data_IF_842715803390
#
_entry.id   IF_842715803390
#
_cell.length_a   1.000
_cell.length_b   1.000
_cell.length_c   1.000
_cell.angle_alpha   90.00
_cell.angle_beta   90.00
_cell.angle_gamma   90.00
#
_symmetry.space_group_name_H-M   'P 1'
#
loop_
_entity.id
_entity.type
_entity.pdbx_description
1 polymer ?
#
# COMPACT_ATOMS: atom_id res chain seq x y z
N UNK A 1 86.47 -38.54 -39.69
CA UNK A 1 85.09 -38.09 -38.34
C UNK A 1 84.58 -37.36 -38.13
N UNK A 2 83.33 -37.13 -38.97
CA UNK A 2 81.90 -37.41 -38.61
C UNK A 2 81.70 -36.43 -37.85
N UNK A 3 80.73 -35.04 -38.09
CA UNK A 3 79.71 -34.57 -37.16
C UNK A 3 78.64 -34.76 -37.08
N UNK A 4 77.66 -35.63 -35.77
CA UNK A 4 76.30 -35.53 -36.06
C UNK A 4 76.04 -34.46 -34.50
N UNK A 5 75.28 -33.71 -34.94
CA UNK A 5 73.56 -33.52 -34.91
C UNK A 5 72.72 -33.98 -33.97
N UNK A 6 72.18 -32.92 -33.44
CA UNK A 6 70.80 -32.64 -32.94
C UNK A 6 70.04 -33.68 -32.37
N UNK A 7 69.47 -33.88 -31.14
CA UNK A 7 67.70 -33.86 -30.82
C UNK A 7 67.76 -33.94 -29.06
N UNK A 8 66.58 -33.28 -28.21
CA UNK A 8 66.16 -33.38 -27.55
C UNK A 8 66.03 -34.13 -26.27
N UNK A 9 66.03 -32.98 -24.81
CA UNK A 9 65.72 -33.33 -23.89
C UNK A 9 65.18 -32.26 -22.95
N UNK A 10 63.90 -31.39 -23.02
CA UNK A 10 62.94 -31.47 -22.00
C UNK A 10 62.99 -31.45 -20.67
N UNK A 11 62.22 -30.40 -20.23
CA UNK A 11 62.22 -29.72 -19.22
C UNK A 11 62.73 -28.44 -18.43
N UNK A 12 62.12 -27.17 -18.82
CA UNK A 12 62.17 -26.21 -17.89
C UNK A 12 60.48 -24.97 -18.22
N UNK A 13 59.49 -26.16 -17.67
CA UNK A 13 58.82 -25.29 -15.98
C UNK A 13 58.69 -23.96 -15.89
N UNK A 14 57.93 -23.19 -16.63
CA UNK A 14 57.50 -21.98 -16.48
C UNK A 14 55.86 -21.85 -16.99
N UNK A 15 54.97 -22.30 -16.02
CA UNK A 15 53.76 -21.99 -15.92
C UNK A 15 53.17 -20.46 -16.28
N UNK A 16 52.19 -20.07 -16.91
CA UNK A 16 51.65 -19.14 -16.70
C UNK A 16 51.57 -17.71 -15.89
N UNK A 17 50.79 -16.48 -16.49
CA UNK A 17 49.40 -16.63 -17.20
C UNK A 17 50.12 -15.15 -18.41
N UNK A 18 49.33 -14.71 -19.45
CA UNK A 18 48.34 -14.81 -20.21
C UNK A 18 47.10 -13.83 -19.63
N UNK A 19 47.39 -12.54 -19.75
CA UNK A 19 46.20 -11.59 -19.15
C UNK A 19 46.67 -10.20 -19.72
N UNK A 20 46.56 -9.65 -20.79
CA UNK A 20 46.75 -8.67 -21.64
C UNK A 20 46.57 -8.12 -23.07
N UNK A 21 45.54 -8.82 -23.51
CA UNK A 21 45.15 -8.34 -24.67
C UNK A 21 43.44 -8.50 -24.96
N UNK A 22 42.79 -7.38 -23.90
CA UNK A 22 41.21 -7.25 -24.53
C UNK A 22 40.89 -6.20 -24.85
N UNK A 23 40.81 -5.91 -25.78
CA UNK A 23 39.64 -4.73 -26.38
C UNK A 23 39.86 -3.17 -25.63
N UNK A 24 40.63 -2.56 -26.94
CA UNK A 24 40.19 -0.88 -25.64
C UNK A 24 39.46 -0.74 -27.52
N UNK A 25 37.73 -1.20 -27.16
CA UNK A 25 36.78 -0.15 -28.29
C UNK A 25 35.43 -0.20 -27.28
N UNK A 26 35.16 0.96 -27.14
CA UNK A 26 33.51 1.54 -26.41
C UNK A 26 33.32 1.56 -25.32
N UNK A 27 34.25 3.26 -24.91
CA UNK A 27 33.54 3.87 -24.00
C UNK A 27 32.65 5.27 -24.59
N UNK A 28 31.78 4.09 -25.11
CA UNK A 28 30.41 5.07 -25.30
C UNK A 28 29.46 5.48 -24.05
N UNK A 29 29.53 6.76 -23.60
CA UNK A 29 28.86 7.10 -22.12
C UNK A 29 27.35 6.40 -22.10
N UNK A 30 27.93 5.52 -21.26
CA UNK A 30 26.67 5.41 -20.40
C UNK A 30 26.57 6.54 -19.44
N UNK A 31 25.73 7.38 -19.99
CA UNK A 31 25.10 8.45 -19.15
C UNK A 31 24.01 7.57 -18.34
N UNK A 32 24.31 7.32 -17.21
CA UNK A 32 23.15 6.76 -16.21
C UNK A 32 22.48 8.38 -15.97
N UNK A 33 21.33 8.33 -16.63
CA UNK A 33 19.56 9.65 -15.76
C UNK A 33 19.61 9.11 -14.94
N UNK A 34 20.81 9.57 -13.83
CA UNK A 34 20.12 9.40 -12.46
C UNK A 34 19.19 10.41 -12.82
N UNK A 35 18.00 10.29 -12.56
CA UNK A 35 16.72 11.01 -12.26
C UNK A 35 16.42 10.69 -10.87
N UNK A 36 17.31 11.44 -10.06
CA UNK A 36 17.02 11.65 -8.78
C UNK A 36 16.01 12.99 -8.95
N UNK A 37 15.01 13.00 -9.39
CA UNK A 37 13.68 14.02 -8.51
C UNK A 37 14.46 14.00 -6.91
N UNK A 38 13.85 15.05 -6.37
CA UNK A 38 14.00 15.30 -4.92
C UNK A 38 12.98 14.58 -4.39
N UNK A 39 13.57 13.51 -3.66
CA UNK A 39 12.57 12.91 -2.75
C UNK A 39 11.88 13.95 -1.75
N UNK A 40 10.12 13.68 -1.68
CA UNK A 40 9.41 14.77 -1.37
C UNK A 40 10.16 15.16 0.13
N UNK A 41 10.43 16.56 -0.12
CA UNK A 41 11.38 17.20 1.39
C UNK A 41 10.66 17.22 2.44
N UNK A 42 9.07 17.67 2.50
CA UNK A 42 8.41 18.01 3.98
C UNK A 42 7.62 16.54 4.52
N UNK A 43 7.53 16.59 5.82
CA UNK A 43 6.84 15.74 6.77
C UNK A 43 7.56 14.44 6.90
N UNK A 44 6.55 13.28 7.24
CA UNK A 44 7.10 11.98 7.35
C UNK A 44 5.87 11.06 7.06
N UNK A 45 6.82 9.77 6.62
CA UNK A 45 6.15 8.86 6.15
C UNK A 45 5.37 7.75 7.18
N UNK A 46 4.39 7.22 7.38
CA UNK A 46 3.87 5.63 8.46
C UNK A 46 3.45 5.02 7.52
N UNK A 47 4.52 3.89 8.24
CA UNK A 47 4.20 2.70 7.79
C UNK A 47 3.72 1.70 8.28
N UNK A 48 2.82 1.37 8.36
CA UNK A 48 2.22 -0.51 9.19
C UNK A 48 3.16 -1.42 8.89
N UNK A 49 3.62 -2.15 9.69
CA UNK A 49 5.01 -3.40 9.35
C UNK A 49 3.65 -4.61 9.75
N UNK A 50 3.35 -5.06 8.68
CA UNK A 50 2.26 -6.43 8.56
C UNK A 50 2.39 -7.81 9.11
N UNK A 51 4.22 -7.97 8.78
CA UNK A 51 4.46 -8.97 9.30
C UNK A 51 5.98 -8.61 10.48
N UNK A 52 5.40 -7.64 11.48
CA UNK A 52 6.08 -7.09 12.20
C UNK A 52 4.96 -6.75 13.40
N UNK A 53 5.02 -6.57 14.69
CA UNK A 53 4.26 -5.93 15.64
C UNK A 53 4.64 -4.29 16.17
N UNK A 54 5.03 -3.50 14.88
CA UNK A 54 5.79 -1.99 14.61
C UNK A 54 5.23 -1.34 13.76
N UNK A 55 4.90 -0.31 13.52
CA UNK A 55 4.76 0.97 12.91
C UNK A 55 6.49 1.93 12.59
N UNK A 56 6.27 2.49 11.32
CA UNK A 56 7.80 2.56 10.94
C UNK A 56 7.34 4.20 10.74
N UNK A 57 8.39 5.29 11.21
CA UNK A 57 8.54 6.70 11.31
C UNK A 57 9.27 7.14 10.05
N UNK A 58 9.01 7.47 9.04
CA UNK A 58 10.17 7.79 7.76
C UNK A 58 10.23 8.99 7.65
N UNK A 59 11.29 9.69 8.16
CA UNK A 59 11.42 11.14 7.77
C UNK A 59 11.86 11.46 6.64
N UNK A 60 11.44 11.87 6.12
CA UNK A 60 12.25 12.41 4.84
C UNK A 60 13.37 13.13 3.58
N UNK A 61 13.10 14.40 4.82
CA UNK A 61 14.46 15.18 4.73
C UNK A 61 15.75 14.16 5.13
N UNK A 62 15.88 13.49 6.16
CA UNK A 62 16.56 13.14 6.52
C UNK A 62 16.84 12.00 6.46
N UNK A 63 16.07 11.40 5.74
CA UNK A 63 15.85 9.31 5.58
C UNK A 63 16.03 8.64 7.06
N UNK A 64 15.82 9.21 8.40
CA UNK A 64 15.77 8.64 9.10
C UNK A 64 14.42 7.63 9.32
N UNK A 65 14.38 6.46 10.07
CA UNK A 65 13.64 5.69 10.39
C UNK A 65 13.31 5.37 12.16
N UNK A 66 12.14 6.01 13.11
CA UNK A 66 12.25 5.73 13.79
C UNK A 66 10.77 4.43 13.96
N UNK A 67 10.86 4.12 15.12
CA UNK A 67 10.04 2.64 15.01
C UNK A 67 9.60 2.80 16.24
N UNK A 68 8.00 2.23 16.32
CA UNK A 68 7.04 1.95 17.45
C UNK A 68 7.00 0.77 17.24
N UNK A 69 6.94 0.13 18.57
CA UNK A 69 6.85 -1.54 18.73
C UNK A 69 5.00 -1.25 19.38
N UNK A 70 4.37 -2.20 18.82
CA UNK A 70 3.12 -2.31 19.05
C UNK A 70 2.64 -3.30 19.97
N UNK A 71 1.43 -3.36 20.91
CA UNK A 71 1.25 -4.73 21.26
C UNK A 71 0.48 -5.83 20.65
N UNK A 72 0.51 -6.07 18.97
CA UNK A 72 0.17 -6.58 18.05
C UNK A 72 0.21 -6.42 16.33
N UNK A 73 0.12 -6.68 15.32
CA UNK A 73 0.55 -6.69 14.33
C UNK A 73 -0.73 -5.53 13.73
N UNK A 74 0.06 -4.49 13.23
CA UNK A 74 -0.82 -3.50 12.57
C UNK A 74 -1.37 -3.63 11.28
N UNK A 75 -2.90 -3.60 11.02
CA UNK A 75 -3.29 -3.65 9.53
C UNK A 75 -3.58 -2.45 8.92
N UNK A 76 -4.51 -1.53 9.40
CA UNK A 76 -5.17 -0.23 8.64
C UNK A 76 -4.72 0.58 9.36
N UNK A 77 -4.45 1.85 8.93
CA UNK A 77 -4.08 3.35 9.01
C UNK A 77 -5.52 4.35 9.00
N UNK A 78 -5.46 4.71 10.00
CA UNK A 78 -6.25 6.25 9.38
C UNK A 78 -5.85 7.88 10.31
N UNK A 79 -5.54 8.90 9.60
CA UNK A 79 -4.80 10.31 10.00
C UNK A 79 -6.32 11.14 10.19
N UNK A 80 -6.31 11.77 11.70
CA UNK A 80 -7.49 12.46 11.96
C UNK A 80 -7.33 13.52 12.70
N UNK A 81 -7.23 14.85 12.44
CA UNK A 81 -6.50 15.76 13.36
C UNK A 81 -5.37 15.76 14.58
N UNK A 82 -4.57 15.51 14.20
CA UNK A 82 -3.12 15.39 14.48
C UNK A 82 -2.75 14.15 15.40
N UNK A 83 -3.95 12.90 15.00
CA UNK A 83 -4.20 11.54 15.51
C UNK A 83 -4.10 10.86 14.65
N UNK A 84 -2.88 9.36 14.80
CA UNK A 84 -3.50 8.73 14.13
C UNK A 84 -3.66 7.17 14.67
N UNK A 85 -4.84 6.61 14.35
CA UNK A 85 -5.52 5.52 14.51
C UNK A 85 -5.25 4.23 13.91
N UNK A 86 -5.20 3.03 14.84
CA UNK A 86 -4.50 1.73 13.59
C UNK A 86 -5.12 0.59 14.31
N UNK A 87 -5.85 -0.38 13.20
CA UNK A 87 -6.18 -1.55 13.74
C UNK A 87 -5.32 -2.43 14.18
N UNK A 88 -5.36 -3.48 15.10
CA UNK A 88 -4.66 -4.52 15.54
C UNK A 88 -5.53 -5.76 15.39
N UNK A 89 -6.01 -6.47 14.40
CA UNK A 89 -6.54 -7.29 14.33
C UNK A 89 -6.37 -8.65 15.20
N UNK A 90 -5.59 -9.08 15.13
CA UNK A 90 -5.02 -10.08 15.70
C UNK A 90 -4.81 -10.25 17.88
N UNK A 91 -4.83 -8.87 18.04
CA UNK A 91 -4.62 -8.53 19.23
C UNK A 91 -6.11 -7.77 19.50
N UNK A 92 -7.04 -7.40 18.85
CA UNK A 92 -8.56 -7.16 18.87
C UNK A 92 -8.34 -5.55 19.70
N UNK A 93 -7.49 -5.09 19.28
CA UNK A 93 -7.30 -3.88 19.12
C UNK A 93 -7.27 -2.19 18.44
N UNK A 94 -8.33 -1.02 18.64
CA UNK A 94 -7.38 0.10 18.20
C UNK A 94 -7.36 0.61 18.64
N UNK A 95 -5.80 1.27 18.35
CA UNK A 95 -5.01 2.25 18.91
C UNK A 95 -5.30 3.57 18.27
N UNK A 96 -4.95 4.71 19.47
CA UNK A 96 -4.90 5.97 19.07
C UNK A 96 -3.57 6.25 19.22
N UNK A 97 -2.56 6.60 18.44
CA UNK A 97 -1.02 6.89 18.58
C UNK A 97 -0.62 8.40 18.68
N UNK A 98 0.46 9.15 18.87
CA UNK A 98 0.63 10.41 18.56
C UNK A 98 2.09 10.24 17.25
N UNK A 99 1.82 10.68 16.17
CA UNK A 99 2.75 10.10 15.25
C UNK A 99 4.21 11.40 15.21
N UNK A 100 3.67 12.43 16.23
CA UNK A 100 5.08 13.77 16.09
C UNK A 100 5.49 13.19 17.15
N UNK A 101 4.97 12.55 17.98
CA UNK A 101 6.02 12.13 19.45
C UNK A 101 5.55 10.57 19.50
N UNK A 102 5.95 9.87 18.97
CA UNK A 102 5.62 8.40 18.85
C UNK A 102 5.42 7.56 19.60
N UNK A 103 3.95 7.44 20.23
CA UNK A 103 3.99 6.50 21.26
C UNK A 103 2.18 6.36 21.15
N UNK A 104 1.77 5.55 21.84
CA UNK A 104 0.42 5.00 21.97
C UNK A 104 0.40 5.79 23.00
N UNK A 105 -1.27 6.03 22.58
CA UNK A 105 -2.09 7.42 23.67
C UNK A 105 -3.38 6.61 24.56
N UNK A 106 -4.28 5.89 23.84
CA UNK A 106 -5.47 5.07 24.33
C UNK A 106 -5.41 3.72 23.73
N UNK A 107 -5.92 2.96 24.03
CA UNK A 107 -5.89 1.57 23.68
C UNK A 107 -7.83 1.15 23.59
N UNK A 108 -8.33 0.33 22.73
CA UNK A 108 -9.82 0.02 22.93
C UNK A 108 -9.79 -0.99 22.33
N UNK A 109 -10.21 -2.01 23.66
CA UNK A 109 -10.24 -3.62 23.02
C UNK A 109 -11.85 -3.57 22.21
N UNK A 110 -11.34 -3.67 20.78
CA UNK A 110 -12.59 -4.18 19.82
C UNK A 110 -12.71 -5.87 19.72
N UNK A 111 -13.72 -6.60 19.98
CA UNK A 111 -13.63 -8.14 20.00
C UNK A 111 -14.00 -8.51 18.73
N UNK A 112 -13.37 -8.95 17.63
CA UNK A 112 -14.34 -9.64 16.59
C UNK A 112 -12.69 -9.29 15.39
N UNK A 113 -11.78 -9.18 15.43
CA UNK A 113 -10.75 -8.83 14.54
C UNK A 113 -11.15 -7.01 13.75
N UNK A 114 -10.69 -6.31 14.46
CA UNK A 114 -10.44 -5.50 14.23
C UNK A 114 -9.35 -4.95 12.84
N UNK A 115 -10.51 -4.79 11.71
CA UNK A 115 -9.75 -4.83 10.09
C UNK A 115 -9.61 -3.68 9.37
N UNK A 116 -10.78 -2.89 8.41
CA UNK A 116 -10.97 -1.99 8.13
C UNK A 116 -11.22 -0.67 8.41
N UNK A 117 -10.30 0.59 8.60
CA UNK A 117 -10.93 1.77 9.13
C UNK A 117 -10.65 3.01 8.64
N UNK A 118 -12.15 3.86 8.79
CA UNK A 118 -11.79 5.05 8.67
C UNK A 118 -12.49 5.98 9.41
N UNK A 119 -12.72 7.13 9.12
CA UNK A 119 -13.11 8.14 10.17
C UNK A 119 -13.84 9.75 8.97
N UNK A 120 -14.81 9.99 10.04
CA UNK A 120 -15.60 10.82 9.54
C UNK A 120 -15.49 11.46 10.43
N UNK A 121 -15.51 13.12 11.14
CA UNK A 121 -15.81 13.87 11.60
C UNK A 121 -14.94 13.50 12.85
N UNK A 122 -16.11 13.16 14.36
CA UNK A 122 -15.77 12.88 15.32
C UNK A 122 -15.65 11.73 15.35
N UNK A 123 -16.11 10.36 14.36
CA UNK A 123 -16.48 9.23 14.66
C UNK A 123 -15.62 8.59 13.89
N UNK A 124 -15.24 7.38 14.44
CA UNK A 124 -14.26 6.14 13.93
C UNK A 124 -15.41 5.29 13.19
N UNK A 125 -15.21 4.20 12.14
CA UNK A 125 -15.52 3.32 11.69
C UNK A 125 -14.58 1.99 11.60
N UNK A 126 -14.95 1.06 12.40
CA UNK A 126 -14.49 -0.03 12.39
C UNK A 126 -14.47 -1.51 11.93
N UNK A 127 -14.49 -1.97 10.78
CA UNK A 127 -14.67 -2.99 10.28
C UNK A 127 -14.28 -4.76 11.33
N UNK A 128 -15.32 -5.51 12.21
CA UNK A 128 -14.75 -6.61 12.50
C UNK A 128 -14.90 -7.39 11.69
N UNK A 129 -13.52 -8.52 11.33
CA UNK A 129 -14.07 -9.36 10.32
C UNK A 129 -14.37 -10.77 10.95
N UNK A 130 -14.16 -11.13 11.95
CA UNK A 130 -14.55 -12.35 13.04
C UNK A 130 -15.94 -12.26 13.49
N UNK A 131 -16.32 -11.02 14.10
CA UNK A 131 -17.77 -10.22 14.52
C UNK A 131 -18.65 -10.29 13.77
N UNK A 132 -18.48 -10.01 12.18
CA UNK A 132 -19.14 -9.88 10.55
C UNK A 132 -20.11 -8.45 11.03
N UNK A 133 -19.37 -7.47 11.78
CA UNK A 133 -19.55 -6.42 12.22
C UNK A 133 -18.86 -4.81 11.81
N UNK A 134 -19.70 -3.59 11.71
CA UNK A 134 -19.29 -2.40 11.83
C UNK A 134 -19.58 -1.84 12.82
N UNK A 135 -18.46 -1.82 13.80
CA UNK A 135 -18.31 -0.67 14.83
C UNK A 135 -18.38 0.62 14.76
N UNK A 136 -19.00 1.40 15.37
CA UNK A 136 -18.89 3.65 15.56
C UNK A 136 -17.83 3.51 16.97
N UNK A 137 -17.51 4.36 16.55
CA UNK A 137 -16.57 4.42 18.39
C UNK A 137 -16.54 6.18 17.61
N UNK A 138 -16.58 6.80 19.15
CA UNK A 138 -16.62 8.44 19.39
C UNK A 138 -15.20 8.30 19.57
N UNK A 139 -14.73 9.60 18.66
CA UNK A 139 -13.16 9.66 18.96
C UNK A 139 -12.22 10.60 19.88
N UNK A 140 -13.10 11.39 20.61
CA UNK A 140 -13.07 12.39 22.02
C UNK A 140 -12.81 11.51 22.91
N UNK A 141 -14.12 10.52 23.18
CA UNK A 141 -13.76 9.46 24.58
C UNK A 141 -13.63 8.06 24.44
N UNK A 142 -13.33 7.76 22.94
CA UNK A 142 -12.56 6.70 22.21
C UNK A 142 -13.73 5.19 22.91
N UNK A 143 -15.01 5.53 22.61
CA UNK A 143 -16.06 4.92 23.60
C UNK A 143 -16.80 4.28 21.73
N UNK A 144 -17.02 2.84 22.45
CA UNK A 144 -17.84 2.27 21.14
C UNK A 144 -19.39 2.82 21.42
N UNK A 145 -19.86 3.44 20.52
CA UNK A 145 -21.28 4.06 20.34
C UNK A 145 -22.44 3.20 19.50
N UNK A 146 -22.05 2.89 18.95
CA UNK A 146 -23.03 1.76 18.05
C UNK A 146 -21.96 0.30 17.27
N UNK A 147 -23.08 -0.35 17.14
CA UNK A 147 -22.02 -2.22 16.58
C UNK A 147 -23.67 -2.39 15.82
N UNK A 148 -23.37 -2.33 14.22
CA UNK A 148 -24.07 -2.66 13.13
C UNK A 148 -23.75 -3.82 12.02
N UNK A 149 -24.47 -4.80 12.14
CA UNK A 149 -24.29 -6.44 11.67
C UNK A 149 -23.54 -5.94 9.78
N UNK A 150 -23.13 -6.51 9.86
CA UNK A 150 -22.88 -6.81 8.12
C UNK A 150 -22.93 -7.83 7.58
N UNK A 151 -22.23 -8.38 6.21
CA UNK A 151 -21.79 -9.94 5.61
C UNK A 151 -21.17 -10.16 6.73
N UNK A 152 -20.66 -11.66 6.12
CA UNK A 152 -19.49 -12.19 6.03
C UNK A 152 -18.24 -11.65 5.89
N UNK A 153 -17.38 -11.25 7.19
CA UNK A 153 -15.67 -11.13 6.89
C UNK A 153 -15.98 -9.39 6.32
N UNK A 154 -16.18 -8.51 6.89
CA UNK A 154 -16.38 -6.73 6.53
C UNK A 154 -15.07 -6.39 6.52
N UNK A 155 -14.33 -6.41 5.67
CA UNK A 155 -12.89 -6.06 5.50
C UNK A 155 -12.18 -4.90 5.34
N UNK A 156 -12.85 -3.83 4.46
CA UNK A 156 -12.58 -2.79 4.13
C UNK A 156 -13.95 -1.77 4.54
N UNK A 157 -13.87 -0.58 4.65
CA UNK A 157 -14.90 0.78 4.52
C UNK A 157 -14.33 1.74 4.67
N UNK A 158 -15.68 2.46 3.20
CA UNK A 158 -14.93 3.88 3.24
C UNK A 158 -16.50 4.56 3.34
N UNK A 159 -16.33 6.20 3.39
CA UNK A 159 -17.28 6.66 4.25
C UNK A 159 -17.52 7.67 3.00
N UNK A 160 -19.03 8.16 3.16
CA UNK A 160 -19.43 9.68 2.32
C UNK A 160 -20.53 10.38 2.75
N UNK A 161 -20.58 10.99 3.37
CA UNK A 161 -21.81 11.73 4.17
C UNK A 161 -22.36 10.74 5.30
N UNK A 162 -22.29 10.82 6.31
CA UNK A 162 -22.88 9.68 6.58
C UNK A 162 -22.71 8.40 6.67
N UNK A 163 -22.82 8.02 5.33
CA UNK A 163 -23.08 7.09 4.63
C UNK A 163 -21.87 5.68 4.69
N UNK A 164 -21.24 4.57 5.51
CA UNK A 164 -20.54 3.69 5.54
C UNK A 164 -20.90 2.58 3.85
N UNK A 165 -19.93 2.28 3.47
CA UNK A 165 -19.17 1.23 2.30
C UNK A 165 -18.79 0.09 2.54
N UNK A 166 -18.92 -0.83 2.96
CA UNK A 166 -18.42 -1.80 3.73
C UNK A 166 -18.46 -3.02 2.70
N UNK A 167 -17.16 -3.94 2.57
CA UNK A 167 -17.02 -5.13 1.26
C UNK A 167 -17.31 -6.19 2.54
N UNK A 168 -18.10 -6.93 2.56
CA UNK A 168 -18.21 -8.29 3.23
C UNK A 168 -16.81 -9.57 2.31
N UNK A 169 -15.81 -9.65 2.24
CA UNK A 169 -15.30 -10.27 1.59
C UNK A 169 -15.40 -11.55 1.18
N UNK A 170 -16.07 -12.66 2.34
CA UNK A 170 -16.05 -14.00 2.04
C UNK A 170 -17.31 -13.74 1.38
N UNK A 171 -18.80 -12.84 1.49
CA UNK A 171 -20.10 -12.72 0.77
C UNK A 171 -19.85 -12.15 -0.70
N UNK A 172 -18.84 -11.68 -1.24
CA UNK A 172 -18.42 -11.29 -1.97
C UNK A 172 -19.58 -9.96 -2.19
N UNK A 173 -20.19 -8.76 -1.38
CA UNK A 173 -20.97 -8.29 -1.36
C UNK A 173 -20.10 -6.78 -0.79
N UNK A 174 -21.00 -5.38 -1.12
CA UNK A 174 -20.54 -4.01 -0.81
C UNK A 174 -21.99 -4.05 -0.49
N UNK A 175 -22.00 -3.25 0.71
CA UNK A 175 -23.20 -3.36 1.63
C UNK A 175 -22.96 -1.67 2.01
N UNK A 176 -24.22 -0.64 2.05
CA UNK A 176 -24.13 0.45 2.51
C UNK A 176 -24.96 0.60 4.03
N UNK A 177 -24.35 1.34 4.65
CA UNK A 177 -24.60 1.38 5.94
C UNK A 177 -25.09 3.02 6.58
N UNK A 178 -25.81 3.69 7.53
CA UNK A 178 -27.01 2.27 7.79
C UNK A 178 -28.51 2.40 6.81
N UNK A 179 -28.44 0.82 6.99
CA UNK A 179 -29.72 0.43 5.72
C UNK A 179 -29.48 -0.94 5.59
N UNK A 180 -30.30 -1.59 4.65
CA UNK A 180 -30.18 -2.97 4.21
C UNK A 180 -29.87 -2.62 2.69
N UNK A 181 -29.35 -2.26 2.14
CA UNK A 181 -28.74 -1.57 0.36
C UNK A 181 -27.52 -2.53 0.43
N UNK A 182 -27.26 -3.49 -0.52
CA UNK A 182 -26.11 -4.01 -1.25
C UNK A 182 -26.73 -4.27 -2.85
N UNK A 183 -25.12 -4.47 -2.71
CA UNK A 183 -24.44 -5.27 -4.30
C UNK A 183 -23.58 -6.54 -3.94
N UNK A 184 -24.12 -7.24 -5.60
CA UNK A 184 -22.81 -8.10 -5.57
C UNK A 184 -21.63 -7.08 -6.19
N UNK A 185 -20.51 -7.90 -5.60
CA UNK A 185 -18.81 -7.69 -6.16
C UNK A 185 -18.53 -9.05 -7.21
N UNK A 186 -17.26 -8.61 -7.36
CA UNK A 186 -16.25 -9.63 -7.73
C UNK A 186 -15.80 -10.29 -6.66
N UNK A 187 -14.99 -11.30 -6.57
CA UNK A 187 -14.34 -12.34 -5.68
C UNK A 187 -13.33 -11.83 -4.88
N UNK A 188 -13.95 -11.65 -3.41
CA UNK A 188 -13.15 -11.36 -2.46
C UNK A 188 -12.82 -10.06 -2.25
N UNK A 189 -13.80 -8.84 -2.28
CA UNK A 189 -13.20 -7.34 -2.18
C UNK A 189 -12.28 -7.03 -1.30
N UNK A 190 -11.46 -6.60 -1.10
CA UNK A 190 -10.11 -6.53 -0.38
C UNK A 190 -10.11 -4.74 0.27
N UNK A 191 -10.60 -4.13 -0.95
CA UNK A 191 -10.78 -2.50 -0.46
C UNK A 191 -11.67 -2.18 -1.14
N UNK A 192 -12.04 -0.69 -0.87
CA UNK A 192 -13.10 0.45 -1.27
C UNK A 192 -13.00 1.43 -0.65
N UNK A 193 -13.09 2.20 -2.17
CA UNK A 193 -13.26 3.56 -1.52
C UNK A 193 -14.09 4.71 -2.57
N UNK A 194 -14.62 5.70 -2.01
CA UNK A 194 -15.60 6.35 -2.71
C UNK A 194 -14.95 7.34 -3.66
N UNK A 195 -15.23 7.48 -4.45
CA UNK A 195 -14.82 8.20 -5.82
C UNK A 195 -15.75 9.17 -6.97
N UNK A 196 -15.52 10.31 -6.84
CA UNK A 196 -16.65 11.06 -7.47
C UNK A 196 -17.91 10.76 -6.97
N UNK A 197 -18.57 10.51 -8.24
CA UNK A 197 -19.85 9.74 -7.81
C UNK A 197 -20.42 8.10 -7.61
N UNK A 198 -19.35 7.90 -7.52
CA UNK A 198 -19.09 6.29 -7.54
C UNK A 198 -18.14 5.92 -6.12
N UNK A 199 -18.47 4.03 -6.14
CA UNK A 199 -17.64 3.62 -4.83
C UNK A 199 -17.35 2.49 -6.11
N UNK A 200 -15.78 1.72 -5.44
CA UNK A 200 -15.32 1.57 -5.95
C UNK A 200 -14.55 0.03 -5.61
N UNK A 201 -15.18 -1.00 -5.73
CA UNK A 201 -14.43 -2.65 -5.02
C UNK A 201 -13.25 -2.88 -5.51
N UNK A 202 -12.09 -3.22 -5.02
CA UNK A 202 -10.93 -3.75 -5.60
C UNK A 202 -11.05 -5.21 -5.19
N UNK A 203 -11.46 -6.17 -6.05
CA UNK A 203 -11.88 -7.49 -6.04
C UNK A 203 -11.03 -8.88 -6.10
N UNK A 204 -9.96 -9.18 -5.04
CA UNK A 204 -8.74 -9.76 -5.30
C UNK A 204 -8.50 -10.73 -6.58
N UNK A 205 -9.55 -11.73 -5.61
CA UNK A 205 -9.55 -13.12 -6.28
C UNK A 205 -10.13 -12.83 -7.91
N UNK A 206 -11.31 -12.16 -8.32
CA UNK A 206 -11.70 -11.81 -9.66
C UNK A 206 -10.51 -11.18 -10.31
N UNK A 207 -9.98 -10.66 -9.71
CA UNK A 207 -8.91 -9.70 -10.29
C UNK A 207 -9.58 -8.55 -11.15
N UNK A 208 -10.43 -7.75 -10.34
CA UNK A 208 -11.04 -7.29 -11.23
C UNK A 208 -11.49 -5.57 -10.10
N UNK A 209 -11.59 -4.38 -10.67
CA UNK A 209 -12.56 -3.19 -9.85
C UNK A 209 -14.38 -3.36 -10.09
N UNK A 210 -14.98 -3.00 -9.41
CA UNK A 210 -16.76 -2.77 -9.82
C UNK A 210 -16.46 -1.10 -9.41
N UNK A 211 -16.84 -0.74 -10.39
CA UNK A 211 -17.49 0.61 -10.32
C UNK A 211 -19.21 0.60 -9.72
N UNK A 212 -19.91 1.05 -8.41
CA UNK A 212 -21.16 1.46 -8.49
C UNK A 212 -21.28 2.87 -8.48
N UNK A 213 -22.64 3.28 -8.55
CA UNK A 213 -23.10 4.12 -8.76
C UNK A 213 -23.70 4.49 -7.48
N UNK A 214 -22.89 5.58 -6.60
CA UNK A 214 -22.59 5.89 -5.02
C UNK A 214 -24.37 5.83 -4.56
N UNK A 215 -25.34 5.94 -4.55
CA UNK A 215 -26.77 6.26 -4.08
C UNK A 215 -27.21 4.78 -4.11
N UNK A 216 -27.30 4.26 -5.46
CA UNK A 216 -28.19 2.99 -6.00
C UNK A 216 -27.71 1.96 -6.07
N UNK A 217 -26.24 1.78 -5.41
CA UNK A 217 -25.08 0.71 -5.55
C UNK A 217 -25.82 -0.22 -6.95
N UNK A 218 -25.95 0.37 -8.04
CA UNK A 218 -26.28 -0.19 -9.05
C UNK A 218 -24.47 -0.53 -10.33
N UNK A 219 -24.37 -1.51 -10.12
CA UNK A 219 -23.14 -1.62 -11.22
C UNK A 219 -22.79 -1.31 -12.68
N UNK A 220 -22.70 0.07 -12.25
CA UNK A 220 -21.78 0.68 -13.86
C UNK A 220 -21.06 -0.01 -14.57
N UNK A 221 -19.88 -0.77 -13.73
CA UNK A 221 -18.76 -1.01 -14.75
C UNK A 221 -17.73 -2.43 -14.17
N UNK A 222 -17.73 -3.33 -14.48
CA UNK A 222 -16.34 -4.26 -14.06
C UNK A 222 -15.34 -4.17 -15.04
N UNK A 223 -14.58 -3.67 -14.40
CA UNK A 223 -13.10 -3.33 -15.18
C UNK A 223 -11.88 -4.56 -14.45
N UNK A 224 -11.70 -5.31 -15.88
CA UNK A 224 -10.58 -6.53 -15.63
C UNK A 224 -8.92 -6.09 -15.53
N UNK A 225 -8.60 -6.45 -14.64
CA UNK A 225 -7.62 -6.34 -14.16
C UNK A 225 -6.08 -7.57 -14.58
N UNK A 226 -5.11 -6.99 -14.90
CA UNK A 226 -3.84 -7.52 -14.81
C UNK A 226 -3.29 -7.63 -13.47
N UNK A 227 -3.37 -8.70 -12.46
CA UNK A 227 -2.81 -9.19 -11.63
C UNK A 227 -3.82 -8.46 -10.29
N UNK A 228 -3.67 -9.29 -8.83
CA UNK A 228 -4.46 -9.39 -7.68
C UNK A 228 -4.70 -7.53 -7.31
N UNK A 229 -5.73 -6.92 -7.07
CA UNK A 229 -5.94 -6.02 -6.69
C UNK A 229 -6.14 -6.09 -5.51
N UNK A 230 -5.53 -5.28 -3.99
CA UNK A 230 -5.52 -5.15 -3.06
C UNK A 230 -5.56 -3.88 -2.32
N UNK A 231 -5.13 -2.75 -2.97
CA UNK A 231 -5.60 -1.39 -2.51
C UNK A 231 -6.24 -0.50 -3.21
N UNK A 232 -7.34 0.11 -3.49
CA UNK A 232 -7.72 1.11 -4.29
C UNK A 232 -7.78 2.54 -3.62
N UNK A 233 -6.97 3.44 -3.84
CA UNK A 233 -6.94 4.87 -3.50
C UNK A 233 -7.47 5.37 -4.43
N UNK A 234 -8.44 6.16 -4.06
CA UNK A 234 -9.22 7.87 -4.98
C UNK A 234 -7.29 8.51 -5.21
N UNK A 235 -7.06 9.40 -6.53
CA UNK A 235 -5.74 10.43 -7.18
C UNK A 235 -7.07 11.16 -7.18
N UNK A 236 -8.24 10.98 -7.83
CA UNK A 236 -9.25 12.86 -7.82
C UNK A 236 -10.89 11.83 -7.69
N UNK A 237 -11.30 12.47 -8.67
CA UNK A 237 -12.95 12.67 -8.63
C UNK A 237 -13.49 11.35 -9.42
N UNK A 238 -12.46 11.17 -10.00
CA UNK A 238 -12.12 9.81 -11.67
C UNK A 238 -11.10 8.54 -11.41
N UNK A 239 -10.10 8.93 -11.24
CA UNK A 239 -9.10 8.38 -11.13
C UNK A 239 -8.86 7.43 -10.04
N UNK A 240 -8.34 6.38 -9.84
CA UNK A 240 -7.44 5.46 -9.05
C UNK A 240 -6.88 4.91 -9.12
N UNK A 241 -5.97 4.78 -8.15
CA UNK A 241 -4.16 3.85 -8.07
C UNK A 241 -4.89 2.78 -7.38
N UNK A 242 -4.45 1.93 -8.25
CA UNK A 242 -4.61 0.04 -7.59
C UNK A 242 -3.24 -0.58 -7.22
N UNK A 243 -3.04 -0.65 -6.18
CA UNK A 243 -1.77 -2.23 -6.25
C UNK A 243 -2.49 -3.06 -6.78
N UNK A 244 -1.07 -3.84 -7.39
CA UNK A 244 -1.42 -5.04 -7.87
C UNK A 244 -0.25 -5.97 -7.52
N UNK A 245 -1.05 -6.62 -6.38
CA UNK A 245 0.26 -7.40 -5.71
C UNK A 245 0.57 -8.37 -6.07
N UNK A 246 0.55 -9.21 -6.85
CA UNK A 246 1.23 -10.47 -7.38
C UNK A 246 1.53 -9.91 -8.49
N UNK A 247 1.75 -8.87 -8.99
CA UNK A 247 1.84 -8.16 -10.72
C UNK A 247 3.45 -7.14 -10.20
N UNK A 248 3.47 -6.99 -9.26
CA UNK A 248 4.72 -5.94 -8.62
C UNK A 248 4.48 -4.88 -9.24
N UNK A 249 3.15 -4.26 -9.43
CA UNK A 249 2.76 -2.73 -9.91
C UNK A 249 1.98 -2.30 -9.64
N UNK A 250 1.49 -0.88 -9.48
CA UNK A 250 0.84 -0.10 -9.54
C UNK A 250 -0.38 0.65 -10.76
N UNK A 251 -1.17 0.12 -11.10
CA UNK A 251 -2.46 0.56 -11.89
C UNK A 251 -2.92 2.06 -11.53
N UNK A 252 -2.85 2.63 -12.74
CA UNK A 252 -3.89 4.04 -12.79
C UNK A 252 -4.77 4.08 -13.13
N UNK A 253 -6.34 4.13 -13.16
CA UNK A 253 -7.49 3.08 -13.27
C UNK A 253 -8.80 4.44 -13.53
N UNK A 254 -9.27 4.89 -14.76
CA UNK A 254 -10.44 5.71 -15.20
C UNK A 254 -11.26 5.22 -14.92
N UNK A 255 -12.21 5.41 -13.83
CA UNK A 255 -13.75 4.63 -13.23
C UNK A 255 -14.31 4.61 -14.40
N UNK A 256 -14.23 6.08 -14.79
CA UNK A 256 -15.66 6.56 -15.83
C UNK A 256 -15.52 5.53 -17.09
N UNK A 257 -14.44 5.35 -17.82
CA UNK A 257 -13.70 4.71 -19.13
C UNK A 257 -13.60 3.70 -18.91
N UNK A 258 -13.41 3.01 -17.93
CA UNK A 258 -12.72 1.48 -17.29
C UNK A 258 -11.60 1.18 -17.89
N UNK A 259 -11.00 2.46 -18.02
CA UNK A 259 -9.59 1.94 -18.96
C UNK A 259 -8.25 2.20 -17.83
N UNK A 260 -7.19 1.23 -17.99
CA UNK A 260 -5.92 1.33 -16.91
C UNK A 260 -5.15 2.17 -18.18
N UNK A 261 -4.64 3.66 -17.81
CA UNK A 261 -4.00 4.66 -17.92
C UNK A 261 -2.43 4.27 -18.35
N UNK A 262 -2.09 4.15 -16.90
CA UNK A 262 -0.58 3.87 -16.67
C UNK A 262 -0.46 2.52 -15.70
N UNK A 263 0.43 1.91 -15.79
CA UNK A 263 1.76 0.69 -14.62
C UNK A 263 2.29 1.40 -14.35
N UNK A 264 2.70 1.61 -13.13
CA UNK A 264 4.18 2.04 -12.25
C UNK A 264 4.97 0.86 -11.88
N UNK A 265 6.19 -0.13 -12.10
CA UNK A 265 6.55 -0.98 -11.79
C UNK A 265 7.03 -0.45 -10.37
N UNK A 266 7.04 -1.26 -9.48
CA UNK A 266 7.66 -1.57 -8.12
C UNK A 266 8.65 -2.40 -7.68
N UNK A 267 9.45 -2.19 -7.19
CA UNK A 267 9.81 -3.58 -6.15
C UNK A 267 8.82 -4.41 -5.55
N UNK A 268 9.23 -5.35 -6.12
CA UNK A 268 8.73 -6.61 -5.03
C UNK A 268 7.05 -6.25 -4.95
N UNK A 269 6.31 -7.16 -4.18
CA UNK A 269 4.81 -6.77 -4.19
C UNK A 269 4.11 -5.46 -3.43
N UNK A 270 3.15 -4.61 -4.33
CA UNK A 270 2.91 -3.29 -3.79
C UNK A 270 1.23 -4.03 -2.67
N UNK A 271 1.29 -3.33 -1.92
CA UNK A 271 -0.20 -2.93 -0.78
C UNK A 271 -0.43 -1.55 -1.00
N UNK A 272 0.53 -1.21 0.27
CA UNK A 272 0.03 0.26 0.90
C UNK A 272 0.54 1.15 -0.77
N UNK A 273 -0.31 2.44 -0.42
CA UNK A 273 -1.06 3.51 -1.44
C UNK A 273 -0.56 4.44 -0.76
N UNK A 274 -0.36 5.53 -0.65
CA UNK A 274 -0.48 6.80 0.11
C UNK A 274 -0.04 8.39 -1.07
N UNK A 275 -0.96 9.10 -0.84
CA UNK A 275 -0.39 10.40 -1.70
C UNK A 275 -0.01 11.35 -0.53
N UNK A 276 0.87 12.13 -0.70
CA UNK A 276 1.38 13.59 0.32
C UNK A 276 -0.06 14.55 -0.07
N UNK A 277 0.15 15.32 1.19
CA UNK A 277 -0.88 16.17 0.98
C UNK A 277 -1.17 17.25 0.23
N UNK A 278 -0.10 17.41 -0.86
CA UNK A 278 -0.21 17.83 -2.07
C UNK A 278 -0.71 17.28 -3.01
N UNK A 279 -0.55 15.78 -3.08
CA UNK A 279 -0.83 15.26 -3.97
C UNK A 279 -0.25 15.23 -5.37
N UNK A 280 0.72 15.96 -5.30
CA UNK A 280 2.57 15.90 -5.77
C UNK A 280 3.17 14.40 -6.03
N UNK A 281 3.14 13.78 -4.72
CA UNK A 281 4.03 12.43 -5.29
C UNK A 281 3.06 11.22 -4.29
N UNK A 282 3.19 9.74 -4.95
CA UNK A 282 2.75 8.78 -4.33
C UNK A 282 3.73 7.91 -3.84
N UNK A 283 3.37 7.87 -2.40
CA UNK A 283 4.45 6.23 -1.92
C UNK A 283 3.75 4.88 -2.13
N UNK A 284 4.59 3.93 -2.66
CA UNK A 284 4.39 3.00 -2.54
C UNK A 284 4.99 1.54 -1.54
N UNK A 285 4.54 1.11 -0.42
CA UNK A 285 4.84 0.59 0.37
C UNK A 285 4.92 -1.07 -0.27
N UNK A 286 5.71 -1.86 -0.26
CA UNK A 286 6.26 -3.26 -1.09
C UNK A 286 6.36 -4.43 -0.37
N UNK A 287 5.61 -5.33 0.31
CA UNK A 287 5.63 -5.89 1.21
C UNK A 287 6.60 -7.18 1.04
N UNK A 288 7.32 -7.23 -0.31
CA UNK A 288 7.62 -8.35 -0.47
C UNK A 288 9.34 -8.27 -0.35
N UNK A 289 9.53 -6.90 -0.87
CA UNK A 289 11.11 -6.45 -1.06
C UNK A 289 11.23 -5.33 0.16
N UNK A 290 10.96 -4.96 1.19
CA UNK A 290 10.85 -4.03 2.39
C UNK A 290 11.23 -2.64 2.29
N UNK A 291 10.33 -2.60 1.06
CA UNK A 291 11.01 -0.86 0.69
C UNK A 291 9.87 -0.03 0.09
N UNK A 292 10.17 1.33 0.37
CA UNK A 292 9.12 2.27 -0.13
C UNK A 292 9.86 2.84 -1.37
N UNK A 293 9.08 2.68 -2.35
CA UNK A 293 9.08 3.63 -3.80
C UNK A 293 8.16 5.04 -3.78
N UNK A 294 8.90 6.00 -4.24
CA UNK A 294 8.30 7.18 -4.55
C UNK A 294 8.02 7.67 -5.77
N UNK A 295 6.83 7.76 -6.38
CA UNK A 295 6.63 8.90 -7.73
C UNK A 295 5.87 9.83 -7.81
N UNK A 296 6.56 11.01 -8.77
CA UNK A 296 5.98 11.85 -8.86
C UNK A 296 4.56 11.89 -9.40
N UNK A 297 3.76 12.28 -9.16
CA UNK A 297 2.06 12.42 -10.07
C UNK A 297 2.20 12.50 -11.01
N UNK A 298 2.62 13.72 -11.52
CA UNK A 298 2.38 14.72 -12.64
C UNK A 298 2.91 13.81 -13.83
N UNK A 299 3.77 13.04 -13.99
CA UNK A 299 4.58 12.66 -15.10
C UNK A 299 5.02 10.84 -14.76
N UNK A 300 4.45 10.55 -13.37
CA UNK A 300 5.06 9.00 -12.71
C UNK A 300 6.38 8.70 -12.82
N UNK A 301 7.39 9.56 -12.94
CA UNK A 301 8.60 9.87 -12.57
C UNK A 301 9.10 9.03 -11.30
N UNK A 302 9.94 7.97 -11.07
CA UNK A 302 9.89 7.52 -9.63
C UNK A 302 11.20 8.48 -9.45
N UNK A 303 10.74 8.80 -8.09
CA UNK A 303 11.69 9.97 -7.60
C UNK A 303 12.58 9.30 -5.97
N UNK A 304 12.39 7.89 -5.59
CA UNK A 304 13.42 7.18 -5.14
C UNK A 304 12.50 6.12 -3.99
N UNK A 305 13.52 5.64 -3.50
CA UNK A 305 13.15 4.85 -2.59
C UNK A 305 13.25 4.78 -1.61
N UNK A 306 13.22 4.52 -0.08
CA UNK A 306 13.76 4.20 1.18
C UNK A 306 13.64 2.86 1.78
N UNK A 307 14.39 2.08 2.55
CA UNK A 307 13.99 0.55 3.43
C UNK A 307 12.84 1.06 4.31
N UNK A 308 11.89 -0.25 4.44
CA UNK A 308 11.29 -0.37 5.24
C UNK A 308 11.10 -1.16 6.20
N UNK A 309 10.56 -1.51 7.60
CA UNK A 309 10.38 -2.82 7.91
C UNK A 309 9.37 -3.85 7.36
N UNK A 310 9.32 -5.32 7.93
CA UNK A 310 9.52 -6.41 7.22
C UNK A 310 7.86 -6.44 7.00
N UNK A 311 7.36 -6.81 5.69
CA UNK A 311 5.91 -6.60 5.13
C UNK A 311 5.43 -5.14 5.31
N UNK A 312 5.71 -4.08 4.74
CA UNK A 312 4.89 -2.53 4.94
C UNK A 312 4.34 -2.56 3.65
N UNK A 313 2.89 -2.46 4.78
CA UNK A 313 1.21 -2.31 4.35
C UNK A 313 0.90 -0.71 4.28
N UNK A 314 -0.53 -1.03 4.99
CA UNK A 314 -1.14 0.71 5.29
C UNK A 314 0.13 1.39 5.25
N UNK A 315 0.46 2.94 4.28
CA UNK A 315 0.96 3.94 4.67
C UNK A 315 0.16 5.54 4.47
N UNK A 316 0.84 5.87 5.27
CA UNK A 316 0.16 7.71 5.58
C UNK A 316 1.64 8.99 5.78
N UNK A 317 0.64 9.60 4.83
CA UNK A 317 1.70 10.35 4.67
C UNK A 317 1.01 11.72 6.09
N UNK A 318 1.91 12.04 6.84
CA UNK A 318 1.57 12.99 7.92
C UNK A 318 2.55 14.07 7.89
N UNK A 319 1.79 15.60 7.36
CA UNK A 319 2.47 16.50 7.28
C UNK A 319 3.46 17.52 8.54
N UNK A 320 4.79 18.08 8.50
CA UNK A 320 5.02 18.83 9.94
C UNK A 320 4.06 19.17 10.75
N UNK A 321 4.46 19.85 11.58
CA UNK A 321 3.42 20.20 12.59
C UNK A 321 3.12 21.70 12.22
#
# INVERSE_FOLDING_TARGET
>A
MLRPNRLNRMATMATLPLMAVVIVFASRAISAVQVSADPPGDGFLVVANLREESLSFLHLASAQTQTLALPGPPHEMAFASGRLYITLGRANLLLEVDPYAPGILRQLPLDGEPHGLAIEGETIFVTLDLANALVTIDRVTLAETARTPTGNTPHAVALNRGAAYVTASRDNRLQRLPGDAFAATGALPESVAVVGPAVVTANADSRSLDVFALESLSLVRRVGLQGRPVRVLPLDERLVLVSLNDEARVAVVDTESGKVKRHLRTPGYPDGLCLDTAGEYLAVASNESDSISFFRVEDWARAGSLPAGHGPGACIWIPPR
#
